data_IF_752148126513
#
_entry.id   IF_752148126513
#
_cell.length_a   1.000
_cell.length_b   1.000
_cell.length_c   1.000
_cell.angle_alpha   90.00
_cell.angle_beta   90.00
_cell.angle_gamma   90.00
#
_symmetry.space_group_name_H-M   'P 1'
#
loop_
_entity.id
_entity.type
_entity.pdbx_description
1 polymer ?
#
# COMPACT_ATOMS: atom_id res chain seq x y z
N UNK A 1 3.97 -5.97 -22.52
CA UNK A 1 4.73 -4.68 -22.61
C UNK A 1 5.39 -3.69 -21.78
N UNK A 2 3.56 -2.98 -21.64
CA UNK A 2 3.11 -1.74 -20.82
C UNK A 2 4.44 -2.00 -19.08
N UNK A 3 3.77 -3.19 -18.96
CA UNK A 3 4.04 -3.75 -17.57
C UNK A 3 5.43 -3.96 -17.41
N UNK A 4 5.98 -5.07 -18.75
CA UNK A 4 7.88 -5.16 -18.69
C UNK A 4 8.69 -3.81 -18.60
N UNK A 5 7.80 -3.00 -19.49
CA UNK A 5 8.89 -1.57 -19.16
C UNK A 5 8.80 -0.84 -18.34
N UNK A 6 7.63 -0.80 -17.49
CA UNK A 6 7.61 -0.08 -16.33
C UNK A 6 7.87 -0.56 -14.44
N UNK A 7 7.46 -2.05 -14.88
CA UNK A 7 7.60 -2.80 -13.55
C UNK A 7 8.89 -4.26 -14.32
N UNK A 8 9.34 -4.29 -14.98
CA UNK A 8 9.90 -5.93 -15.25
C UNK A 8 9.23 -7.02 -15.15
N UNK A 9 7.78 -6.97 -15.06
CA UNK A 9 7.28 -7.66 -14.56
C UNK A 9 6.51 -8.14 -16.26
N UNK A 10 6.44 -9.59 -16.37
CA UNK A 10 5.81 -10.35 -17.50
C UNK A 10 4.18 -10.38 -17.27
N UNK A 11 3.78 -10.97 -16.39
CA UNK A 11 2.12 -11.30 -15.60
C UNK A 11 1.67 -10.03 -14.38
N UNK A 12 0.80 -9.89 -15.56
CA UNK A 12 -0.16 -8.96 -14.40
C UNK A 12 -1.43 -9.71 -13.41
N UNK A 13 -1.12 -9.66 -12.02
CA UNK A 13 -1.66 -10.48 -10.93
C UNK A 13 -3.40 -10.49 -11.18
N UNK A 14 -3.87 -8.47 -11.31
CA UNK A 14 -5.38 -8.28 -11.63
C UNK A 14 -5.96 -8.73 -12.78
N UNK A 15 -5.07 -9.32 -14.09
CA UNK A 15 -6.00 -9.63 -14.91
C UNK A 15 -6.13 -11.45 -14.56
N UNK A 16 -4.96 -11.73 -13.74
CA UNK A 16 -5.13 -13.25 -13.11
C UNK A 16 -6.62 -13.38 -12.38
N UNK A 17 -7.06 -12.61 -11.40
CA UNK A 17 -8.41 -12.65 -10.79
C UNK A 17 -9.67 -13.13 -11.23
N UNK A 18 -9.96 -14.25 -10.74
CA UNK A 18 -10.75 -14.60 -11.28
C UNK A 18 -12.72 -14.12 -10.93
N UNK A 19 -13.45 -13.32 -11.72
CA UNK A 19 -14.65 -13.05 -11.24
C UNK A 19 -15.02 -13.71 -10.23
N UNK A 20 -15.42 -14.79 -10.12
CA UNK A 20 -15.62 -15.81 -9.72
C UNK A 20 -15.10 -15.67 -7.99
N UNK A 21 -13.65 -15.55 -7.45
CA UNK A 21 -13.15 -15.15 -6.76
C UNK A 21 -13.33 -13.87 -5.78
N UNK A 22 -13.59 -12.71 -6.74
CA UNK A 22 -14.08 -11.41 -6.89
C UNK A 22 -15.15 -11.20 -5.59
N UNK A 23 -15.89 -11.95 -6.23
CA UNK A 23 -17.65 -12.09 -6.28
C UNK A 23 -17.48 -13.16 -4.31
N UNK A 24 -16.68 -13.67 -4.05
CA UNK A 24 -16.37 -14.67 -2.85
C UNK A 24 -15.57 -14.41 -2.00
N UNK A 25 -15.16 -13.18 -2.38
CA UNK A 25 -13.63 -11.73 -1.51
C UNK A 25 -14.39 -12.11 -0.11
N UNK A 26 -15.53 -11.76 0.09
CA UNK A 26 -16.19 -11.39 1.65
C UNK A 26 -16.58 -12.80 2.67
N UNK A 27 -16.86 -14.07 1.80
CA UNK A 27 -16.43 -14.94 2.51
C UNK A 27 -14.79 -15.23 2.51
N UNK A 28 -14.26 -15.30 2.08
CA UNK A 28 -12.67 -16.01 1.95
C UNK A 28 -12.25 -14.89 3.12
N UNK A 29 -12.33 -13.83 3.10
CA UNK A 29 -11.65 -12.67 4.41
C UNK A 29 -12.65 -12.34 5.56
N UNK A 30 -13.48 -13.71 5.81
CA UNK A 30 -14.65 -13.52 6.97
C UNK A 30 -14.39 -14.98 7.58
N UNK A 31 -13.50 -15.85 6.82
CA UNK A 31 -12.82 -17.04 7.38
C UNK A 31 -11.63 -17.01 8.31
N UNK A 32 -11.27 -15.67 7.59
CA UNK A 32 -9.68 -15.75 9.05
C UNK A 32 -10.12 -14.39 9.86
N UNK A 33 -10.76 -13.42 9.34
CA UNK A 33 -10.67 -12.28 10.35
C UNK A 33 -12.62 -11.86 10.58
N UNK A 34 -13.04 -12.85 11.89
CA UNK A 34 -14.31 -12.64 12.36
C UNK A 34 -14.72 -11.39 13.26
N UNK A 35 -15.64 -10.71 12.95
CA UNK A 35 -16.53 -9.62 13.63
C UNK A 35 -15.52 -8.28 13.27
N UNK A 36 -15.54 -8.38 11.62
CA UNK A 36 -14.71 -7.01 10.65
C UNK A 36 -15.95 -7.00 10.15
N UNK A 37 -16.71 -7.22 9.71
CA UNK A 37 -18.48 -7.01 8.41
C UNK A 37 -18.29 -5.87 7.34
N UNK A 38 -18.32 -4.72 8.14
CA UNK A 38 -17.73 -3.47 7.41
C UNK A 38 -16.67 -3.28 6.98
N UNK A 39 -15.16 -3.98 7.55
CA UNK A 39 -14.11 -3.13 6.64
C UNK A 39 -14.12 -4.37 5.91
N UNK A 40 -14.28 -5.67 5.50
CA UNK A 40 -14.66 -6.46 5.11
C UNK A 40 -15.56 -6.19 3.66
N UNK A 41 -16.84 -5.76 3.95
CA UNK A 41 -17.25 -4.77 2.81
C UNK A 41 -16.96 -3.66 2.26
N UNK A 42 -16.28 -2.99 2.90
CA UNK A 42 -15.36 -1.69 2.48
C UNK A 42 -14.36 -2.36 1.37
N UNK A 43 -13.40 -3.27 1.69
CA UNK A 43 -12.37 -3.89 0.86
C UNK A 43 -12.95 -4.45 0.02
N UNK A 44 -13.91 -5.55 -0.61
CA UNK A 44 -14.52 -5.94 -1.20
C UNK A 44 -15.04 -4.43 -2.11
N UNK A 45 -15.66 -3.85 -1.96
CA UNK A 45 -16.18 -2.27 -2.45
C UNK A 45 -14.56 -2.20 -3.59
N UNK A 46 -13.61 -2.11 -2.86
CA UNK A 46 -12.11 -1.48 -3.38
C UNK A 46 -11.26 -2.44 -4.80
N UNK A 47 -11.82 -3.46 -4.05
CA UNK A 47 -11.04 -5.00 -5.30
C UNK A 47 -12.21 -4.97 -6.19
N UNK A 48 -13.56 -4.97 -6.38
CA UNK A 48 -14.31 -4.75 -7.12
C UNK A 48 -13.86 -3.69 -8.13
N UNK A 49 -14.07 -2.71 -7.97
CA UNK A 49 -13.35 -1.23 -8.22
C UNK A 49 -12.19 -1.36 -8.85
N UNK A 50 -11.08 -1.87 -8.35
CA UNK A 50 -10.03 -2.46 -8.88
C UNK A 50 -9.61 -3.16 -10.02
N UNK A 51 -11.15 -4.13 -9.98
CA UNK A 51 -10.88 -5.32 -11.06
C UNK A 51 -11.67 -4.89 -12.09
N UNK A 52 -12.37 -3.63 -12.01
CA UNK A 52 -12.80 -3.40 -13.32
C UNK A 52 -12.36 -2.61 -13.64
N UNK A 53 -11.06 -1.89 -13.30
CA UNK A 53 -10.52 -1.24 -14.10
C UNK A 53 -10.89 0.72 -13.67
N UNK A 54 -11.79 0.75 -12.90
CA UNK A 54 -13.00 2.10 -12.27
C UNK A 54 -11.78 2.72 -11.67
N UNK A 55 -10.38 2.55 -10.74
CA UNK A 55 -9.67 3.26 -10.26
C UNK A 55 -9.09 4.48 -11.31
N UNK A 56 -9.30 5.43 -9.90
CA UNK A 56 -9.00 6.98 -11.07
C UNK A 56 -9.65 7.59 -11.91
N UNK A 57 -10.98 7.29 -11.80
CA UNK A 57 -12.24 7.55 -12.79
C UNK A 57 -12.40 9.48 -12.35
N UNK A 58 -11.98 9.32 -11.14
CA UNK A 58 -12.85 11.20 -10.42
C UNK A 58 -11.68 11.91 -10.98
N UNK A 59 -10.20 11.47 -11.16
CA UNK A 59 -9.33 11.66 -10.75
C UNK A 59 -8.67 12.33 -12.68
N UNK A 60 -9.30 13.28 -13.28
CA UNK A 60 -8.62 13.33 -14.88
C UNK A 60 -6.86 13.61 -15.08
N UNK A 61 -6.07 13.43 -14.04
CA UNK A 61 -4.95 13.51 -14.36
C UNK A 61 -3.90 12.20 -14.34
N UNK A 62 -4.55 10.99 -12.94
CA UNK A 62 -3.33 10.30 -13.04
C UNK A 62 -3.50 8.67 -13.45
N UNK A 63 -3.31 8.63 -14.41
CA UNK A 63 -2.92 6.91 -14.63
C UNK A 63 -2.24 5.92 -13.80
N UNK A 64 -1.41 7.32 -12.51
CA UNK A 64 -0.48 6.13 -11.58
C UNK A 64 -1.43 6.19 -10.10
N UNK A 65 -2.31 6.48 -9.65
CA UNK A 65 -3.06 6.10 -8.69
C UNK A 65 -3.06 4.96 -8.30
N UNK A 66 -2.78 4.54 -7.06
CA UNK A 66 -2.76 3.00 -6.51
C UNK A 66 -4.49 2.50 -7.01
N UNK A 67 -4.36 1.43 -7.10
CA UNK A 67 -5.52 0.49 -7.39
C UNK A 67 -6.27 0.54 -6.06
N UNK A 68 -6.18 0.78 -4.85
CA UNK A 68 -7.06 0.95 -3.69
C UNK A 68 -6.16 1.66 -2.48
N UNK A 69 -7.35 2.81 -1.65
CA UNK A 69 -6.79 2.89 -0.25
C UNK A 69 -7.74 2.64 0.29
N UNK A 70 -6.87 2.05 1.44
CA UNK A 70 -8.34 1.83 2.68
C UNK A 70 -7.62 2.66 4.32
N UNK A 71 -8.58 2.75 4.89
CA UNK A 71 -8.10 2.93 6.26
C UNK A 71 -9.18 2.76 7.29
N UNK A 72 -8.08 1.79 8.24
CA UNK A 72 -8.56 0.91 9.23
C UNK A 72 -8.24 1.65 10.64
N UNK A 73 -9.40 1.95 11.27
CA UNK A 73 -9.11 2.58 12.37
C UNK A 73 -9.86 1.80 13.81
N UNK A 74 -9.61 1.52 14.88
CA UNK A 74 -9.80 0.80 16.03
C UNK A 74 -8.91 0.00 16.61
N UNK A 75 -9.37 -0.34 18.04
CA UNK A 75 -8.33 -0.66 18.66
C UNK A 75 -6.96 -1.65 18.49
N UNK A 76 -6.14 -1.69 19.27
CA UNK A 76 -4.61 -2.80 18.80
C UNK A 76 -5.46 -4.35 18.94
N UNK A 77 -5.10 -5.05 18.21
CA UNK A 77 -5.73 -6.75 18.16
C UNK A 77 -7.31 -6.91 17.36
N UNK A 78 -7.98 -6.51 16.60
CA UNK A 78 -8.93 -6.33 16.12
C UNK A 78 -8.67 -6.81 15.09
N UNK A 79 -7.48 -7.50 14.43
CA UNK A 79 -7.30 -7.82 13.27
C UNK A 79 -6.90 -7.27 11.85
N UNK A 80 -6.26 -6.25 11.82
CA UNK A 80 -6.37 -5.13 11.35
C UNK A 80 -4.96 -5.24 10.55
N UNK A 81 -3.85 -5.76 10.93
CA UNK A 81 -2.82 -6.50 10.36
C UNK A 81 -3.15 -7.89 9.15
N UNK A 82 -4.24 -8.68 10.18
CA UNK A 82 -4.49 -10.12 9.53
C UNK A 82 -5.44 -9.92 8.14
N UNK A 83 -6.38 -9.04 8.28
CA UNK A 83 -6.75 -8.65 7.30
C UNK A 83 -6.20 -8.15 5.93
N UNK A 84 -5.07 -7.69 6.07
CA UNK A 84 -4.34 -7.15 5.09
C UNK A 84 -3.31 -8.19 4.52
N UNK A 85 -2.64 -8.82 5.15
CA UNK A 85 -2.02 -10.32 5.16
C UNK A 85 -3.06 -10.80 4.30
N UNK A 86 -4.34 -11.62 4.60
CA UNK A 86 -5.53 -12.37 3.96
C UNK A 86 -5.20 -11.45 2.52
N UNK A 87 -6.03 -10.34 2.74
CA UNK A 87 -6.04 -9.64 1.26
C UNK A 87 -4.94 -9.78 0.36
N UNK A 88 -3.45 -9.70 0.92
CA UNK A 88 -2.47 -9.99 -0.22
C UNK A 88 -2.57 -11.33 -0.93
N UNK A 89 -2.80 -12.31 0.14
CA UNK A 89 -2.57 -13.67 -0.29
C UNK A 89 -3.87 -13.53 -1.32
N UNK A 90 -4.89 -12.78 -1.02
CA UNK A 90 -5.88 -13.55 -1.99
C UNK A 90 -6.20 -12.82 -3.38
N UNK A 91 -5.00 -11.55 -3.25
CA UNK A 91 -4.45 -10.58 -4.84
C UNK A 91 -3.64 -11.25 -5.80
N UNK A 92 -2.81 -11.84 -4.43
CA UNK A 92 -1.38 -11.55 -5.25
C UNK A 92 -1.02 -12.97 -5.03
N UNK A 93 -1.44 -13.71 -4.44
CA UNK A 93 -1.37 -15.48 -4.07
C UNK A 93 0.19 -15.70 -2.30
N UNK A 94 -0.21 -14.61 -1.80
CA UNK A 94 1.42 -14.92 -1.25
C UNK A 94 0.96 -13.69 -0.06
N UNK A 95 1.16 -14.16 1.26
CA UNK A 95 0.72 -13.19 2.19
C UNK A 95 2.28 -12.14 2.21
N UNK A 96 2.94 -12.57 1.70
CA UNK A 96 4.50 -11.82 2.16
C UNK A 96 4.42 -10.91 0.55
N UNK A 97 3.55 -10.77 -0.31
CA UNK A 97 3.16 -9.37 -0.48
C UNK A 97 2.48 -8.33 -0.03
N UNK A 98 1.99 -8.13 0.97
CA UNK A 98 1.77 -7.90 2.36
C UNK A 98 3.25 -7.04 2.78
N UNK A 99 3.66 -5.77 2.43
CA UNK A 99 4.47 -4.95 2.93
C UNK A 99 4.24 -4.53 3.95
N UNK A 100 4.66 -4.44 5.13
CA UNK A 100 4.00 -3.68 6.81
C UNK A 100 5.62 -2.54 6.92
N UNK A 101 4.59 -1.53 7.11
CA UNK A 101 6.01 -0.11 7.51
C UNK A 101 5.34 0.12 9.14
N UNK A 102 5.83 -0.10 9.97
CA UNK A 102 5.57 0.48 11.37
C UNK A 102 6.33 1.66 11.89
N UNK A 103 4.48 2.09 11.53
CA UNK A 103 5.55 4.02 12.09
C UNK A 103 5.76 4.58 13.00
N UNK A 104 5.77 3.53 14.22
CA UNK A 104 6.61 4.06 15.08
C UNK A 104 7.98 3.84 14.98
N UNK A 105 8.70 2.75 14.17
CA UNK A 105 9.77 3.44 13.94
C UNK A 105 10.63 4.47 13.31
N UNK A 106 8.86 5.51 13.02
CA UNK A 106 9.47 6.44 11.77
C UNK A 106 8.83 7.91 12.71
N UNK A 107 8.83 8.04 13.60
CA UNK A 107 8.56 9.18 15.05
C UNK A 107 9.62 10.10 14.89
N UNK A 108 11.08 9.87 14.81
CA UNK A 108 12.04 10.55 15.19
C UNK A 108 11.74 11.76 13.90
N UNK A 109 12.51 12.67 14.25
CA UNK A 109 12.97 13.87 12.96
C UNK A 109 13.76 13.08 12.04
N UNK A 110 13.54 13.53 10.53
CA UNK A 110 14.09 13.20 9.51
C UNK A 110 14.04 11.48 9.20
N UNK A 111 13.33 10.74 10.13
CA UNK A 111 13.24 9.24 9.68
C UNK A 111 12.25 9.31 8.19
N UNK A 112 11.68 10.06 7.80
CA UNK A 112 11.03 10.20 6.84
C UNK A 112 12.26 9.90 5.82
N UNK A 113 13.34 10.17 5.28
CA UNK A 113 14.51 9.53 4.86
C UNK A 113 14.80 8.24 5.32
N UNK A 114 14.29 7.51 5.67
CA UNK A 114 13.99 5.94 5.78
C UNK A 114 13.35 5.48 4.65
N UNK A 115 12.25 6.01 4.58
CA UNK A 115 11.34 5.65 3.51
C UNK A 115 11.68 6.03 2.10
N UNK A 116 12.34 6.81 1.82
CA UNK A 116 12.42 7.66 0.34
C UNK A 116 14.44 7.74 0.53
N UNK A 117 14.73 7.82 1.09
CA UNK A 117 16.35 7.58 1.01
C UNK A 117 17.53 8.79 1.80
N UNK A 118 18.21 8.47 2.04
CA UNK A 118 19.10 9.80 2.37
C UNK A 118 19.48 10.79 1.50
N UNK A 119 19.57 12.15 1.68
CA UNK A 119 20.27 12.94 0.69
C UNK A 119 21.95 12.59 0.73
N UNK A 120 22.47 12.62 -0.70
CA UNK A 120 23.71 12.47 -0.81
C UNK A 120 24.54 13.12 0.04
N UNK A 121 25.55 12.33 0.70
CA UNK A 121 26.32 13.11 1.31
C UNK A 121 26.33 12.09 3.18
N UNK A 122 25.06 11.61 3.29
CA UNK A 122 24.61 11.51 4.21
C UNK A 122 24.69 9.86 4.32
N UNK A 123 24.63 9.25 5.65
CA UNK A 123 25.03 7.81 5.83
C UNK A 123 23.37 7.30 5.71
N UNK A 124 23.22 5.97 5.05
CA UNK A 124 22.34 5.45 4.09
C UNK A 124 21.78 5.85 3.03
N UNK A 125 22.62 6.83 2.32
CA UNK A 125 22.25 6.92 1.07
C UNK A 125 22.60 6.04 -0.07
N UNK A 126 23.30 5.55 0.14
CA UNK A 126 23.56 4.06 -0.87
C UNK A 126 22.62 2.34 -0.70
N UNK A 127 21.63 3.07 0.14
CA UNK A 127 21.05 1.49 0.80
C UNK A 127 19.57 2.49 0.35
N UNK A 128 19.47 3.45 -0.39
CA UNK A 128 18.27 4.03 -1.11
C UNK A 128 16.99 3.97 0.41
N UNK A 129 15.62 4.26 0.00
CA UNK A 129 14.46 4.52 0.63
C UNK A 129 14.11 2.61 0.58
N UNK A 130 13.43 2.52 1.70
CA UNK A 130 12.96 1.32 2.84
C UNK A 130 11.70 1.15 1.32
N UNK A 131 10.71 2.34 1.58
CA UNK A 131 9.31 2.23 0.95
C UNK A 131 9.50 2.26 -0.45
N UNK A 132 10.68 2.82 -1.30
CA UNK A 132 10.75 3.30 -2.69
C UNK A 132 11.50 1.66 -3.10
N UNK A 133 11.98 1.02 -2.30
CA UNK A 133 13.01 0.03 -2.88
C UNK A 133 11.78 -1.21 -2.62
N UNK A 134 11.49 -1.87 -1.66
CA UNK A 134 10.38 -2.35 -1.49
C UNK A 134 8.95 -2.35 -2.32
N UNK A 135 8.77 -1.09 -3.05
CA UNK A 135 7.55 -1.12 -4.10
C UNK A 135 8.37 -1.25 -5.27
N UNK A 136 9.97 -1.18 -5.71
CA UNK A 136 10.17 -1.10 -6.91
C UNK A 136 10.38 -2.60 -6.87
N UNK A 137 10.89 -3.52 -6.17
CA UNK A 137 10.62 -4.98 -5.84
C UNK A 137 9.96 -5.88 -6.17
N UNK A 138 8.41 -5.11 -5.27
CA UNK A 138 7.19 -6.35 -5.52
C UNK A 138 6.34 -4.79 -5.40
N UNK A 139 6.18 -4.20 -6.70
CA UNK A 139 4.94 -3.52 -7.21
C UNK A 139 3.86 -3.76 -7.33
N UNK A 140 3.27 -5.23 -7.55
CA UNK A 140 2.01 -6.05 -7.22
C UNK A 140 1.97 -6.67 -5.77
N UNK A 141 1.43 -5.32 -4.81
CA UNK A 141 1.74 -5.54 -3.28
C UNK A 141 0.44 -4.91 -2.52
N UNK A 142 0.46 -4.93 -1.19
CA UNK A 142 -0.06 -4.47 -0.52
C UNK A 142 0.71 -3.34 0.42
N UNK A 143 0.81 -1.97 0.74
CA UNK A 143 1.32 -1.34 1.21
C UNK A 143 0.91 -1.31 2.53
N UNK A 144 0.78 -1.47 3.72
CA UNK A 144 0.83 -1.55 4.90
C UNK A 144 1.10 -0.31 5.79
N UNK A 145 0.78 1.03 5.69
CA UNK A 145 1.03 1.90 6.75
C UNK A 145 0.42 1.85 8.28
N UNK A 146 1.16 1.03 9.22
CA UNK A 146 0.61 0.46 10.30
C UNK A 146 0.98 1.40 11.59
N UNK A 147 -0.22 2.11 12.36
CA UNK A 147 0.05 3.19 13.69
C UNK A 147 0.34 4.51 12.81
N UNK A 148 -0.13 4.83 11.59
CA UNK A 148 0.12 6.18 11.43
C UNK A 148 0.25 6.96 12.08
N UNK A 149 -0.80 7.68 13.88
CA UNK A 149 -0.80 8.31 14.57
C UNK A 149 0.52 8.20 15.08
N UNK A 150 1.28 7.74 15.32
CA UNK A 150 2.89 7.55 15.96
C UNK A 150 3.88 7.94 15.44
N UNK A 151 3.76 8.01 13.83
CA UNK A 151 4.67 8.80 13.27
C UNK A 151 3.82 10.44 12.77
N UNK A 152 2.46 10.66 12.03
CA UNK A 152 2.24 11.52 11.49
C UNK A 152 1.93 12.64 12.37
N UNK A 153 2.82 12.80 14.05
CA UNK A 153 2.47 14.20 14.80
C UNK A 153 3.65 14.26 15.07
N UNK A 154 4.92 13.63 15.71
CA UNK A 154 6.36 14.07 15.81
C UNK A 154 7.08 14.37 14.53
N UNK A 155 6.51 13.77 13.28
CA UNK A 155 7.42 14.02 12.19
C UNK A 155 6.10 14.30 11.04
N UNK A 156 5.58 15.55 10.76
CA UNK A 156 4.90 15.31 9.93
C UNK A 156 5.20 15.38 8.18
N UNK A 157 6.31 15.24 7.61
CA UNK A 157 7.10 15.44 6.54
C UNK A 157 6.68 13.84 6.14
N UNK A 158 6.17 13.27 7.28
CA UNK A 158 5.59 11.71 6.55
C UNK A 158 4.16 11.73 5.70
N UNK A 159 3.46 12.56 6.46
CA UNK A 159 2.35 13.02 5.98
C UNK A 159 2.57 13.65 4.50
N UNK A 160 3.60 14.65 3.88
CA UNK A 160 3.69 14.85 2.66
C UNK A 160 4.05 13.93 1.97
N UNK A 161 4.64 12.53 2.25
CA UNK A 161 4.97 11.26 1.72
C UNK A 161 3.56 10.55 1.21
N UNK A 162 2.51 10.21 2.26
CA UNK A 162 1.79 10.03 2.35
C UNK A 162 0.66 10.82 1.00
N UNK A 163 0.85 12.15 0.70
CA UNK A 163 -0.16 13.07 0.06
C UNK A 163 0.30 12.36 -1.34
N UNK A 164 1.48 12.36 -1.41
CA UNK A 164 2.18 12.60 -2.99
C UNK A 164 2.06 10.97 -3.39
N UNK A 165 1.70 10.03 -2.62
CA UNK A 165 1.63 8.46 -3.06
C UNK A 165 -0.05 8.44 -3.65
N UNK A 166 -0.84 9.50 -2.47
CA UNK A 166 -2.63 9.27 -2.91
C UNK A 166 -2.44 10.39 -3.82
N UNK A 167 -1.95 11.09 -4.34
CA UNK A 167 -2.55 12.14 -5.14
C UNK A 167 -1.59 11.83 -6.45
N UNK A 168 -0.36 11.91 -6.80
CA UNK A 168 0.54 11.54 -8.07
C UNK A 168 0.73 9.90 -8.19
N UNK A 169 0.40 8.97 -7.04
CA UNK A 169 0.54 7.73 -7.22
C UNK A 169 1.91 7.39 -7.68
N UNK A 170 3.07 8.12 -7.18
CA UNK A 170 4.47 7.93 -7.33
C UNK A 170 5.04 8.80 -6.40
N UNK A 171 6.53 8.07 -6.11
CA UNK A 171 7.43 8.94 -5.30
C UNK A 171 8.61 9.17 -5.60
N UNK A 172 9.62 10.05 -5.67
CA UNK A 172 10.88 10.00 -5.96
C UNK A 172 11.83 9.69 -4.81
N UNK A 173 12.93 8.48 -4.91
CA UNK A 173 13.80 8.69 -4.11
C UNK A 173 14.99 9.74 -3.97
N UNK A 174 15.92 9.37 -3.22
CA UNK A 174 17.16 10.66 -2.95
C UNK A 174 17.99 10.35 -3.99
N UNK A 175 17.98 8.99 -4.81
CA UNK A 175 19.10 9.14 -5.83
C UNK A 175 17.66 9.96 -7.26
N UNK A 176 16.77 10.22 -7.32
CA UNK A 176 16.18 11.10 -8.35
C UNK A 176 15.21 9.45 -9.15
N UNK A 177 15.45 8.43 -8.34
CA UNK A 177 14.41 7.36 -9.31
C UNK A 177 13.21 7.12 -9.00
N UNK A 178 12.38 7.34 -9.80
CA UNK A 178 11.12 7.22 -9.53
C UNK A 178 10.17 5.92 -9.43
N UNK A 179 9.43 5.64 -8.31
CA UNK A 179 8.56 4.39 -8.28
C UNK A 179 7.29 4.44 -8.32
N UNK A 180 6.35 3.67 -8.92
CA UNK A 180 4.93 3.98 -9.12
C UNK A 180 3.72 2.92 -7.98
N UNK A 181 2.99 3.20 -7.79
CA UNK A 181 1.94 2.60 -6.66
C UNK A 181 0.88 2.08 -7.44
N UNK A 182 0.45 2.72 -9.02
CA UNK A 182 -0.84 2.11 -9.45
C UNK A 182 -0.78 0.94 -9.52
N UNK A 183 -0.16 -0.11 -9.32
CA UNK A 183 -0.25 -1.50 -8.75
C UNK A 183 -0.69 -2.27 -7.88
N UNK A 184 -0.91 -1.01 -6.59
CA UNK A 184 -0.64 -1.58 -5.38
C UNK A 184 -1.64 -0.72 -4.86
N UNK A 185 -2.25 -1.87 -3.87
CA UNK A 185 -3.14 -1.00 -2.91
C UNK A 185 -2.71 -0.44 -1.60
N UNK A 186 -3.22 0.62 -0.87
CA UNK A 186 -2.48 1.35 0.41
C UNK A 186 -3.37 0.67 1.16
N UNK A 187 -2.74 0.41 2.38
CA UNK A 187 -3.77 0.69 3.82
C UNK A 187 -3.14 1.05 5.16
N UNK A 188 -3.64 2.11 5.42
CA UNK A 188 -3.31 3.52 6.92
C UNK A 188 -4.19 2.25 7.91
N UNK A 189 -3.44 1.98 8.86
CA UNK A 189 -4.14 1.82 10.01
C UNK A 189 -3.59 2.82 11.40
N UNK A 190 -5.13 2.69 12.17
CA UNK A 190 -4.89 4.18 13.26
C UNK A 190 -5.38 3.07 14.54
N UNK A 191 -5.28 3.24 15.68
CA UNK A 191 -5.38 2.98 17.05
C UNK A 191 -6.23 4.17 17.48
N UNK A 192 -6.57 5.23 16.57
CA UNK A 192 -7.17 6.11 17.55
C UNK A 192 -8.57 5.74 17.12
N UNK A 193 -9.44 5.71 18.24
CA UNK A 193 -11.26 5.08 18.67
C UNK A 193 -11.44 5.27 19.65
#
# INVERSE_FOLDING_TARGET
>A
LYLLFKYGEKDNPWEKLDYKAVKDIKKILAERVVGQEEAIAKIEKVVVKAYMGLTGIHKSSSRSAPKGVLFFVGPTGVGKTELSKTLAKFLFGDEQACIRFDMSEYAQENSDQKLIGAPPGYVGYEEGGQLTNAVREKPFSIILFDEIEKAAKPNPRILDIFLQILEDGRLTDSKGETVYFSESVIIFTSNLG
#
